data_IF_654071759317
#
_entry.id   IF_654071759317
#
_cell.length_a   1.000
_cell.length_b   1.000
_cell.length_c   1.000
_cell.angle_alpha   90.00
_cell.angle_beta   90.00
_cell.angle_gamma   90.00
#
_symmetry.space_group_name_H-M   'P 1'
#
loop_
_entity.id
_entity.type
_entity.pdbx_description
1 polymer ?
#
# COMPACT_ATOMS: atom_id res chain seq x y z
N UNK A 1 5.08 19.45 6.97
CA UNK A 1 6.39 19.82 7.83
C UNK A 1 7.62 18.61 7.61
N UNK A 2 7.12 18.24 7.55
CA UNK A 2 8.66 16.92 7.26
C UNK A 2 9.42 17.39 6.27
N UNK A 3 8.95 17.75 5.46
CA UNK A 3 9.66 17.89 3.55
C UNK A 3 10.35 19.40 3.97
N UNK A 4 10.22 20.20 5.34
CA UNK A 4 10.88 21.62 4.94
C UNK A 4 11.85 21.54 5.88
N UNK A 5 12.14 20.11 6.44
CA UNK A 5 13.54 20.11 7.31
C UNK A 5 14.60 19.00 6.32
N UNK A 6 14.14 18.69 5.38
CA UNK A 6 15.01 18.02 4.22
C UNK A 6 15.31 16.74 4.99
N UNK A 7 14.79 15.87 5.69
CA UNK A 7 14.98 14.78 6.25
C UNK A 7 15.92 13.94 5.47
N UNK A 8 15.89 13.85 4.14
CA UNK A 8 16.83 12.97 3.53
C UNK A 8 18.13 13.43 3.28
N UNK A 9 19.04 14.29 3.85
CA UNK A 9 19.97 14.32 4.14
C UNK A 9 20.86 12.93 5.41
N UNK A 10 20.30 12.66 6.14
CA UNK A 10 20.18 11.91 7.35
C UNK A 10 19.47 10.56 7.05
N UNK A 11 20.42 9.57 6.26
CA UNK A 11 19.42 8.22 5.79
C UNK A 11 20.37 7.24 6.48
N UNK A 12 19.53 6.20 7.52
CA UNK A 12 19.60 4.93 8.06
C UNK A 12 19.81 3.93 7.24
N UNK A 13 20.43 2.70 7.19
CA UNK A 13 20.51 1.42 6.98
C UNK A 13 20.01 0.44 7.43
N UNK A 14 18.98 0.07 6.16
CA UNK A 14 18.24 -1.19 6.75
C UNK A 14 18.85 -2.51 6.14
N UNK A 15 19.04 -3.27 6.97
CA UNK A 15 19.00 -5.06 6.76
C UNK A 15 18.07 -5.91 6.44
N UNK A 16 17.24 -5.76 4.78
CA UNK A 16 16.64 -6.75 4.79
C UNK A 16 16.60 -7.81 3.48
N UNK A 17 15.98 -8.24 2.81
CA UNK A 17 16.36 -8.53 1.66
C UNK A 17 17.31 -7.84 0.28
N UNK A 18 17.13 -6.88 0.44
CA UNK A 18 17.46 -5.79 -0.03
C UNK A 18 18.06 -4.36 1.13
N UNK A 19 19.87 -4.16 0.89
CA UNK A 19 20.02 -2.52 1.63
C UNK A 19 19.49 -1.50 1.03
N UNK A 20 18.78 -1.22 1.93
CA UNK A 20 18.04 0.22 1.39
C UNK A 20 18.49 1.09 2.47
N UNK A 21 18.81 2.14 2.42
CA UNK A 21 19.12 3.70 2.86
C UNK A 21 17.69 4.59 2.72
N UNK A 22 17.06 5.17 3.67
CA UNK A 22 15.86 5.70 4.15
C UNK A 22 16.40 6.66 5.68
N UNK A 23 15.24 7.90 5.57
CA UNK A 23 15.01 8.96 6.57
C UNK A 23 14.60 8.42 7.73
N UNK A 24 14.99 8.38 8.81
CA UNK A 24 14.62 7.74 10.67
C UNK A 24 12.75 7.84 10.36
N UNK A 25 12.14 9.62 10.07
CA UNK A 25 10.66 9.50 9.65
C UNK A 25 9.89 8.53 9.20
N UNK A 26 10.90 7.61 7.80
CA UNK A 26 10.10 6.54 7.11
C UNK A 26 10.43 5.38 7.52
N UNK A 27 11.02 5.41 8.24
CA UNK A 27 11.20 4.15 8.79
C UNK A 27 10.60 3.72 10.00
N UNK A 28 10.14 2.03 10.27
CA UNK A 28 9.82 1.37 11.06
C UNK A 28 10.78 1.19 12.20
N UNK A 29 10.44 0.49 13.35
CA UNK A 29 11.39 -0.10 14.40
C UNK A 29 10.56 -1.45 14.97
N UNK A 30 11.06 -2.44 14.70
CA UNK A 30 10.46 -3.51 15.31
C UNK A 30 10.93 -3.92 16.68
N UNK A 31 10.07 -3.83 17.60
CA UNK A 31 10.40 -4.03 18.91
C UNK A 31 10.34 -5.91 18.84
N UNK A 32 9.79 -6.63 18.38
CA UNK A 32 10.02 -8.24 18.39
C UNK A 32 11.42 -8.33 17.95
N UNK A 33 12.06 -8.19 16.89
CA UNK A 33 12.94 -8.81 16.37
C UNK A 33 14.10 -7.90 16.89
N UNK A 34 14.04 -7.02 17.40
CA UNK A 34 15.29 -5.52 17.59
C UNK A 34 16.07 -5.09 16.23
N UNK A 35 15.04 -4.94 14.79
CA UNK A 35 15.31 -4.17 13.63
C UNK A 35 14.86 -3.56 13.35
N UNK A 36 15.08 -2.49 12.61
CA UNK A 36 14.86 -0.95 11.50
C UNK A 36 14.51 -1.73 10.32
N UNK A 37 13.19 -1.08 9.76
CA UNK A 37 12.72 -1.85 8.57
C UNK A 37 11.95 -0.37 7.57
N UNK A 38 12.03 -0.59 6.67
CA UNK A 38 12.05 0.41 5.39
C UNK A 38 10.32 -0.26 5.55
N UNK A 39 9.65 0.86 4.53
CA UNK A 39 8.15 0.83 3.48
C UNK A 39 8.74 -0.53 2.80
N UNK A 40 9.85 -0.47 2.29
CA UNK A 40 9.79 -1.62 1.31
C UNK A 40 9.89 -3.16 1.86
N UNK A 41 11.01 -3.37 2.83
CA UNK A 41 11.23 -4.65 3.70
C UNK A 41 9.99 -5.16 4.14
N UNK A 42 8.81 -4.28 4.66
CA UNK A 42 7.45 -4.63 5.29
C UNK A 42 6.81 -5.12 4.35
N UNK A 43 5.17 -6.25 4.96
CA UNK A 43 4.36 -6.39 4.25
C UNK A 43 2.95 -5.61 4.19
N UNK A 44 2.81 -5.52 3.46
CA UNK A 44 1.48 -4.36 3.21
C UNK A 44 -0.09 -4.81 3.65
N UNK A 45 -0.96 -4.64 4.23
CA UNK A 45 -2.13 -4.97 4.40
C UNK A 45 -3.21 -4.07 4.26
N UNK A 46 -4.29 -4.28 3.31
CA UNK A 46 -5.30 -3.62 3.88
C UNK A 46 -6.38 -4.11 4.25
N UNK A 47 -6.42 -2.44 5.50
CA UNK A 47 -7.18 -2.69 6.45
C UNK A 47 -8.72 -1.97 6.37
N UNK A 48 -8.88 -0.85 5.94
CA UNK A 48 -10.20 -0.44 5.48
C UNK A 48 -10.29 0.49 3.95
N UNK A 49 -11.47 0.25 3.40
CA UNK A 49 -11.50 1.48 2.35
C UNK A 49 -12.25 2.97 2.41
N UNK A 50 -12.05 3.83 2.26
CA UNK A 50 -12.52 4.65 2.30
C UNK A 50 -12.72 5.92 1.58
N UNK A 51 -13.70 6.85 1.28
CA UNK A 51 -13.91 7.68 0.18
C UNK A 51 -13.18 9.09 0.64
N UNK A 52 -12.13 9.59 0.04
CA UNK A 52 -11.51 11.23 0.32
C UNK A 52 -12.97 12.42 0.53
N UNK A 53 -14.04 12.08 0.02
CA UNK A 53 -15.05 12.92 -0.20
C UNK A 53 -15.81 12.91 1.08
N UNK A 54 -16.62 11.97 1.07
CA UNK A 54 -17.48 11.91 2.16
C UNK A 54 -16.56 11.45 3.35
N UNK A 55 -15.95 10.92 3.42
CA UNK A 55 -14.90 10.39 4.09
C UNK A 55 -15.84 8.82 5.29
N UNK A 56 -16.64 8.46 4.51
CA UNK A 56 -17.51 7.43 4.88
C UNK A 56 -16.13 5.68 4.35
N UNK A 57 -16.00 5.22 5.39
CA UNK A 57 -15.72 3.85 5.68
C UNK A 57 -16.57 3.00 5.39
N UNK A 58 -15.88 2.08 3.73
CA UNK A 58 -16.69 0.87 3.11
C UNK A 58 -15.98 0.23 3.71
N UNK A 59 -17.04 -1.18 4.17
CA UNK A 59 -16.23 -2.96 3.94
C UNK A 59 -15.57 -3.81 2.63
N UNK A 60 -15.18 -4.29 2.96
CA UNK A 60 -13.89 -4.75 2.09
C UNK A 60 -15.36 -5.34 0.93
N UNK A 61 -16.47 -6.86 1.13
CA UNK A 61 -16.89 -7.20 0.78
C UNK A 61 -18.21 -6.10 -0.27
N UNK A 62 -18.21 -5.08 0.10
CA UNK A 62 -19.45 -3.70 -0.16
C UNK A 62 -17.93 -3.01 -1.35
N UNK A 63 -17.32 -2.52 -1.16
CA UNK A 63 -16.22 -2.21 -1.83
C UNK A 63 -16.10 -2.83 -3.12
N UNK A 64 -15.79 -4.47 -2.95
CA UNK A 64 -15.61 -5.42 -3.81
C UNK A 64 -16.92 -5.47 -4.86
N UNK A 65 -17.85 -5.56 -4.55
CA UNK A 65 -19.21 -5.48 -5.22
C UNK A 65 -19.04 -4.22 -6.29
N UNK A 66 -18.88 -3.15 -5.66
CA UNK A 66 -19.34 -1.10 -6.39
C UNK A 66 -17.51 -0.93 -6.77
N UNK A 67 -17.09 -2.10 -7.36
CA UNK A 67 -15.98 -1.75 -8.01
C UNK A 67 -15.19 -1.20 -7.19
N UNK A 68 -14.73 -0.83 -6.60
CA UNK A 68 -13.76 -0.21 -5.44
C UNK A 68 -14.34 1.08 -5.61
N UNK A 69 -15.25 1.41 -6.07
CA UNK A 69 -16.05 2.96 -5.94
C UNK A 69 -17.05 3.44 -4.58
N UNK A 70 -17.60 4.99 -4.68
CA UNK A 70 -18.18 5.35 -3.63
C UNK A 70 -19.47 5.30 -4.35
N UNK A 71 -21.01 4.69 -3.63
CA UNK A 71 -21.98 5.28 -4.60
C UNK A 71 -22.39 6.82 -4.53
N UNK A 72 -22.00 7.28 -3.70
CA UNK A 72 -22.76 9.04 -3.42
C UNK A 72 -22.01 10.01 -4.07
N UNK A 73 -20.47 9.95 -4.11
CA UNK A 73 -19.59 10.74 -4.76
C UNK A 73 -18.87 10.30 -6.38
N UNK A 74 -18.92 11.46 -6.97
CA UNK A 74 -18.89 10.80 -8.40
C UNK A 74 -17.34 12.12 -8.98
N UNK A 75 -16.75 12.07 -9.85
CA UNK A 75 -15.47 12.75 -9.99
C UNK A 75 -15.48 12.86 -11.75
N UNK A 76 -15.40 14.25 -11.88
CA UNK A 76 -15.49 15.15 -12.90
C UNK A 76 -15.07 14.51 -13.99
N UNK A 77 -15.37 14.38 -15.39
CA UNK A 77 -14.51 13.53 -16.02
C UNK A 77 -13.32 13.87 -17.02
N UNK A 78 -13.81 15.48 -17.02
CA UNK A 78 -13.18 16.33 -17.90
C UNK A 78 -11.73 16.73 -16.83
N UNK A 79 -11.85 16.90 -15.00
CA UNK A 79 -10.46 17.74 -14.77
C UNK A 79 -10.31 16.72 -13.57
N UNK A 80 -11.20 15.59 -13.56
CA UNK A 80 -10.81 14.78 -11.92
C UNK A 80 -11.30 15.50 -10.71
N UNK A 81 -12.20 17.40 -10.43
CA UNK A 81 -12.07 17.36 -9.23
C UNK A 81 -13.15 16.48 -9.30
N UNK A 82 -13.60 16.57 -7.55
CA UNK A 82 -14.76 15.85 -7.37
C UNK A 82 -16.25 16.90 -7.69
N UNK A 83 -17.26 15.92 -8.32
CA UNK A 83 -18.42 16.76 -8.39
C UNK A 83 -19.59 17.23 -6.89
N UNK A 84 -20.19 18.17 -7.07
CA UNK A 84 -21.09 18.82 -6.36
C UNK A 84 -22.42 18.56 -6.76
N UNK A 85 -23.73 18.23 -6.01
CA UNK A 85 -24.88 18.01 -6.04
C UNK A 85 -25.35 19.34 -6.03
N UNK A 86 -26.04 19.96 -7.45
CA UNK A 86 -26.74 21.56 -7.39
C UNK A 86 -28.35 21.69 -7.29
N UNK A 87 -29.02 22.14 -6.77
CA UNK A 87 -30.55 22.02 -6.49
C UNK A 87 -30.93 22.92 -7.71
N UNK A 88 -32.14 23.21 -8.12
CA UNK A 88 -32.75 24.05 -9.34
C UNK A 88 -34.19 23.87 -9.39
N UNK A 89 -35.09 24.87 -9.03
CA UNK A 89 -36.58 24.53 -8.84
C UNK A 89 -36.97 24.53 -10.21
N UNK A 90 -37.49 23.23 -10.83
CA UNK A 90 -38.59 23.33 -12.17
C UNK A 90 -39.54 23.22 -11.89
N UNK A 91 -40.66 24.05 -12.56
CA UNK A 91 -42.02 23.70 -12.83
C UNK A 91 -42.05 22.71 -13.31
N UNK A 92 -43.17 21.57 -12.87
CA UNK A 92 -43.81 20.46 -13.11
C UNK A 92 -45.00 20.38 -12.95
N UNK A 93 -45.86 19.80 -14.05
CA UNK A 93 -47.62 19.37 -13.43
C UNK A 93 -47.95 18.79 -12.24
N UNK A 94 -48.45 18.60 -11.70
CA UNK A 94 -49.39 18.07 -10.48
C UNK A 94 -49.61 16.79 -11.24
N UNK A 95 -49.70 16.20 -10.21
CA UNK A 95 -49.94 14.61 -10.78
C UNK A 95 -52.04 14.66 -10.77
N UNK A 96 -52.40 15.58 -9.83
CA UNK A 96 -53.87 15.24 -9.72
C UNK A 96 -54.39 16.89 -10.46
N UNK A 97 -54.04 17.45 -10.98
CA UNK A 97 -54.25 18.64 -12.08
C UNK A 97 -53.46 19.12 -12.68
N UNK A 98 -53.10 18.88 -14.19
CA UNK A 98 -52.00 19.26 -14.88
C UNK A 98 -52.26 20.76 -15.41
N UNK A 99 -53.28 21.52 -15.40
CA UNK A 99 -53.22 22.54 -15.32
C UNK A 99 -52.88 23.70 -14.18
N UNK A 100 -52.47 23.04 -13.22
CA UNK A 100 -51.80 23.64 -12.02
C UNK A 100 -50.03 23.19 -12.27
N UNK A 101 -49.30 23.80 -12.37
CA UNK A 101 -47.62 23.86 -11.97
C UNK A 101 -47.14 24.19 -10.71
N UNK A 102 -46.67 22.99 -10.06
CA UNK A 102 -45.85 23.10 -9.13
C UNK A 102 -44.18 23.36 -9.01
N UNK A 103 -43.61 23.73 -8.35
CA UNK A 103 -42.46 23.85 -8.20
C UNK A 103 -41.53 22.74 -7.54
N UNK A 104 -41.01 21.26 -8.45
CA UNK A 104 -40.34 20.30 -7.86
C UNK A 104 -38.45 20.67 -8.01
N UNK A 105 -38.08 20.23 -6.85
CA UNK A 105 -36.84 20.04 -6.82
C UNK A 105 -36.23 19.13 -7.60
N UNK A 106 -35.01 19.49 -8.61
CA UNK A 106 -34.35 18.75 -9.30
C UNK A 106 -33.18 19.10 -9.28
N UNK A 107 -32.05 18.11 -9.33
CA UNK A 107 -30.90 18.06 -8.58
C UNK A 107 -29.92 17.56 -10.23
N UNK A 108 -28.75 18.40 -10.83
CA UNK A 108 -27.58 18.37 -11.41
C UNK A 108 -26.28 18.02 -10.85
N UNK A 109 -25.47 17.88 -11.83
CA UNK A 109 -23.79 17.37 -11.12
C UNK A 109 -23.41 18.70 -11.71
N UNK A 110 -22.48 19.42 -10.69
CA UNK A 110 -21.25 20.41 -11.04
C UNK A 110 -19.85 20.21 -10.93
N UNK A 111 -19.09 20.71 -11.70
CA UNK A 111 -17.63 21.15 -11.37
C UNK A 111 -17.66 22.18 -10.65
N UNK A 112 -16.68 22.50 -9.69
CA UNK A 112 -16.26 24.00 -8.88
C UNK A 112 -14.95 24.22 -9.88
N UNK A 113 -14.47 23.28 -10.09
CA UNK A 113 -13.58 23.87 -10.92
C UNK A 113 -13.38 24.10 -12.71
N UNK A 114 -13.68 23.32 -13.34
CA UNK A 114 -13.85 23.64 -15.04
C UNK A 114 -15.10 24.16 -15.43
N UNK A 115 -16.18 24.25 -13.99
CA UNK A 115 -17.44 24.54 -14.49
C UNK A 115 -18.43 23.75 -15.48
N UNK A 116 -18.03 22.29 -15.62
CA UNK A 116 -18.47 21.25 -16.41
C UNK A 116 -19.55 20.80 -15.65
N UNK A 117 -21.00 20.81 -16.50
CA UNK A 117 -22.52 20.44 -15.60
C UNK A 117 -22.83 19.02 -16.07
N UNK A 118 -23.52 18.26 -15.40
CA UNK A 118 -24.27 16.92 -16.12
C UNK A 118 -25.09 17.04 -16.87
N UNK A 119 -25.58 18.52 -17.29
CA UNK A 119 -26.53 19.01 -18.72
C UNK A 119 -25.70 18.78 -19.63
N UNK A 120 -24.52 19.10 -19.97
CA UNK A 120 -23.38 19.41 -20.74
C UNK A 120 -23.22 18.07 -21.67
N UNK A 121 -23.38 16.65 -20.88
CA UNK A 121 -23.53 15.51 -21.52
C UNK A 121 -24.92 15.20 -21.64
N UNK A 122 -26.26 15.77 -22.05
CA UNK A 122 -27.43 15.57 -22.10
C UNK A 122 -27.89 14.00 -20.64
N UNK A 123 -27.38 14.35 -19.85
CA UNK A 123 -27.92 13.85 -18.44
C UNK A 123 -28.51 14.24 -17.78
N UNK A 124 -30.42 13.66 -17.85
CA UNK A 124 -31.35 14.41 -17.27
C UNK A 124 -31.48 14.54 -15.69
N UNK A 125 -31.78 15.67 -15.23
CA UNK A 125 -32.19 16.08 -13.99
C UNK A 125 -32.76 14.89 -13.17
N UNK A 126 -32.24 14.40 -11.77
CA UNK A 126 -32.95 14.21 -10.70
C UNK A 126 -33.55 14.35 -9.54
N UNK A 127 -34.36 13.89 -9.11
CA UNK A 127 -35.72 14.02 -8.38
C UNK A 127 -35.30 14.01 -7.04
N UNK A 128 -34.32 13.46 -6.42
CA UNK A 128 -33.47 12.91 -5.26
C UNK A 128 -31.96 12.83 -5.98
N UNK A 129 -31.39 13.78 -4.52
CA UNK A 129 -29.85 14.21 -4.46
C UNK A 129 -29.43 13.19 -4.95
N UNK A 130 -29.05 11.85 -4.15
CA UNK A 130 -28.27 10.86 -3.91
C UNK A 130 -29.14 9.47 -4.43
N UNK A 131 -28.28 8.53 -5.07
CA UNK A 131 -29.05 7.35 -5.37
C UNK A 131 -29.70 7.66 -6.71
N UNK A 132 -30.36 7.91 -7.12
CA UNK A 132 -30.87 8.27 -8.62
C UNK A 132 -30.14 8.30 -10.07
N UNK A 133 -28.51 8.75 -9.67
CA UNK A 133 -27.18 8.50 -10.62
C UNK A 133 -26.81 7.18 -10.57
N UNK A 134 -26.96 6.91 -12.03
CA UNK A 134 -26.55 5.58 -12.64
C UNK A 134 -25.28 5.65 -13.70
N UNK A 135 -24.25 4.85 -13.55
CA UNK A 135 -23.66 4.72 -14.63
C UNK A 135 -24.08 4.10 -15.87
N UNK A 136 -24.30 3.98 -17.40
CA UNK A 136 -23.88 3.21 -18.20
C UNK A 136 -23.42 1.71 -17.85
N UNK A 137 -24.23 0.86 -18.16
CA UNK A 137 -23.96 -0.74 -18.55
C UNK A 137 -22.96 -1.02 -19.79
N UNK A 138 -22.19 -1.67 -18.92
CA UNK A 138 -20.86 -1.89 -20.67
C UNK A 138 -22.18 -2.76 -21.52
N UNK A 139 -21.52 -2.21 -22.97
CA UNK A 139 -22.69 -2.83 -23.31
C UNK A 139 -22.81 -3.61 -24.23
N UNK A 140 -21.30 -4.75 -23.79
CA UNK A 140 -21.06 -6.22 -24.00
C UNK A 140 -21.08 -7.33 -22.93
N UNK A 141 -22.10 -6.70 -21.78
CA UNK A 141 -21.68 -7.23 -20.48
C UNK A 141 -22.49 -8.42 -20.56
N UNK A 142 -23.63 -9.19 -21.22
CA UNK A 142 -24.48 -9.96 -21.89
C UNK A 142 -23.60 -11.53 -22.00
N UNK A 143 -22.66 -10.61 -23.41
CA UNK A 143 -21.68 -11.62 -23.86
C UNK A 143 -20.66 -12.22 -23.10
N UNK A 144 -19.82 -10.96 -22.02
CA UNK A 144 -18.95 -11.63 -21.42
C UNK A 144 -19.32 -12.76 -20.50
N UNK A 145 -20.60 -12.45 -19.93
CA UNK A 145 -20.98 -13.23 -18.88
C UNK A 145 -21.57 -14.89 -19.94
N UNK A 146 -21.91 -14.97 -21.33
CA UNK A 146 -22.06 -16.53 -21.94
C UNK A 146 -20.82 -16.83 -22.46
N UNK A 147 -20.06 -15.99 -22.53
CA UNK A 147 -18.24 -16.62 -22.27
C UNK A 147 -17.87 -17.05 -21.41
N UNK A 148 -18.04 -16.75 -20.12
CA UNK A 148 -17.51 -16.87 -18.76
C UNK A 148 -18.18 -18.12 -18.76
N UNK A 149 -19.31 -18.32 -18.81
CA UNK A 149 -20.37 -19.86 -18.82
C UNK A 149 -19.70 -20.76 -19.52
N UNK A 150 -19.47 -20.54 -20.57
CA UNK A 150 -18.49 -21.58 -21.85
C UNK A 150 -17.43 -22.16 -21.11
N UNK A 151 -16.71 -20.97 -21.08
CA UNK A 151 -15.19 -21.21 -20.67
C UNK A 151 -15.59 -22.01 -19.39
N UNK A 152 -16.24 -21.95 -18.28
CA UNK A 152 -15.90 -22.57 -17.14
C UNK A 152 -16.77 -23.85 -17.23
N UNK A 153 -17.56 -24.13 -18.67
CA UNK A 153 -17.99 -25.57 -18.26
C UNK A 153 -16.98 -26.39 -18.75
N UNK A 154 -16.08 -25.68 -20.11
CA UNK A 154 -14.76 -26.55 -20.94
C UNK A 154 -13.80 -26.94 -20.01
N UNK A 155 -13.33 -26.24 -19.40
CA UNK A 155 -12.40 -25.95 -17.53
C UNK A 155 -12.75 -27.05 -17.23
N UNK A 156 -14.16 -27.38 -16.77
CA UNK A 156 -14.56 -28.14 -15.81
C UNK A 156 -13.84 -29.65 -16.62
N UNK A 157 -14.70 -29.61 -17.78
CA UNK A 157 -14.75 -31.12 -18.23
C UNK A 157 -12.89 -31.37 -19.00
N UNK A 158 -12.10 -29.97 -18.83
CA UNK A 158 -10.39 -30.59 -18.90
C UNK A 158 -10.15 -31.39 -17.82
N UNK A 159 -10.51 -30.42 -16.44
CA UNK A 159 -9.85 -30.39 -15.18
C UNK A 159 -10.52 -32.13 -15.02
N UNK A 160 -11.52 -32.71 -15.09
CA UNK A 160 -11.80 -33.72 -14.79
C UNK A 160 -11.44 -35.26 -16.13
N UNK A 161 -10.98 -34.26 -17.03
CA UNK A 161 -9.96 -35.45 -17.98
C UNK A 161 -8.79 -35.64 -17.33
N UNK A 162 -8.02 -34.05 -16.66
CA UNK A 162 -6.84 -34.14 -16.32
C UNK A 162 -6.59 -35.31 -14.92
N UNK A 163 -7.40 -34.96 -14.23
CA UNK A 163 -7.58 -35.66 -12.91
C UNK A 163 -7.73 -37.02 -13.34
N UNK A 164 -8.54 -37.65 -14.00
CA UNK A 164 -8.65 -39.05 -14.68
C UNK A 164 -7.34 -39.73 -15.07
N UNK A 165 -6.41 -38.75 -16.06
CA UNK A 165 -5.06 -39.13 -16.69
C UNK A 165 -4.07 -38.97 -15.73
N UNK A 166 -4.34 -38.04 -14.74
CA UNK A 166 -3.51 -38.41 -13.19
C UNK A 166 -3.64 -39.15 -12.39
N UNK A 167 -4.70 -39.55 -12.29
CA UNK A 167 -5.31 -40.96 -11.71
C UNK A 167 -4.56 -42.25 -12.01
N UNK A 168 -4.73 -42.43 -13.46
CA UNK A 168 -4.27 -43.35 -14.35
C UNK A 168 -2.75 -43.89 -14.39
N UNK A 169 -2.14 -42.52 -14.85
CA UNK A 169 -0.55 -42.71 -14.51
C UNK A 169 -0.11 -42.65 -12.97
N UNK A 170 -0.78 -42.53 -11.81
CA UNK A 170 -0.48 -43.10 -10.82
C UNK A 170 -0.26 -44.58 -10.51
N UNK A 171 -1.62 -45.18 -11.66
CA UNK A 171 -1.59 -46.63 -11.03
C UNK A 171 -0.71 -47.52 -12.51
N UNK A 172 0.57 -47.36 -12.47
CA UNK A 172 1.05 -47.88 -13.96
C UNK A 172 0.10 -49.49 -13.86
N UNK A 173 0.10 -50.16 -12.75
CA UNK A 173 -0.65 -51.69 -12.82
C UNK A 173 -1.39 -51.94 -13.76
N UNK A 174 -3.03 -51.50 -12.97
CA UNK A 174 -4.23 -51.57 -13.57
C UNK A 174 -4.84 -50.41 -14.88
N UNK A 175 -4.49 -50.46 -15.70
CA UNK A 175 -5.17 -50.17 -16.69
C UNK A 175 -6.11 -50.67 -17.29
N UNK A 176 -6.11 -51.90 -17.50
CA UNK A 176 -6.82 -53.47 -17.88
C UNK A 176 -8.03 -53.80 -17.77
N UNK A 177 -8.15 -53.66 -16.04
CA UNK A 177 -8.78 -54.61 -15.77
C UNK A 177 -10.59 -53.36 -15.62
N UNK A 178 -10.65 -52.73 -15.32
CA UNK A 178 -11.99 -51.98 -14.96
C UNK A 178 -12.22 -51.32 -16.19
N UNK A 179 -12.32 -51.54 -17.43
CA UNK A 179 -13.10 -50.95 -18.40
C UNK A 179 -14.82 -50.82 -18.26
N UNK A 180 -15.57 -50.30 -18.43
CA UNK A 180 -16.38 -49.93 -18.41
C UNK A 180 -17.40 -51.47 -18.86
N UNK A 181 -16.61 -52.00 -19.71
CA UNK A 181 -17.27 -53.47 -20.35
C UNK A 181 -16.94 -54.95 -19.53
N UNK A 182 -16.22 -54.22 -18.73
CA UNK A 182 -16.19 -55.64 -17.02
C UNK A 182 -16.70 -55.56 -15.65
N UNK A 183 -17.40 -54.05 -16.06
CA UNK A 183 -18.34 -53.38 -15.05
C UNK A 183 -19.81 -53.98 -15.36
N UNK A 184 -20.17 -53.86 -16.70
CA UNK A 184 -21.14 -54.37 -17.09
C UNK A 184 -21.73 -55.60 -17.52
N UNK A 185 -20.38 -56.49 -17.43
CA UNK A 185 -20.55 -58.52 -17.65
C UNK A 185 -20.46 -58.59 -15.76
N UNK A 186 -19.99 -57.55 -15.12
CA UNK A 186 -19.93 -58.66 -13.71
C UNK A 186 -20.93 -58.31 -13.26
N UNK A 187 -21.99 -57.18 -13.63
CA UNK A 187 -23.30 -56.56 -13.27
C UNK A 187 -24.56 -57.56 -14.03
N UNK A 188 -24.33 -58.37 -14.98
CA UNK A 188 -25.19 -58.80 -15.77
C UNK A 188 -25.05 -60.10 -15.21
N UNK A 189 -23.85 -60.71 -15.38
CA UNK A 189 -23.61 -61.62 -14.58
C UNK A 189 -23.26 -62.47 -13.42
N UNK A 190 -23.65 -61.07 -12.08
CA UNK A 190 -23.75 -61.51 -10.81
C UNK A 190 -22.77 -62.21 -10.05
N UNK A 191 -21.43 -61.72 -10.49
CA UNK A 191 -20.69 -62.41 -10.16
C UNK A 191 -19.69 -60.77 -9.05
N UNK A 192 -20.42 -60.28 -8.25
CA UNK A 192 -20.06 -59.11 -7.72
C UNK A 192 -19.97 -59.49 -6.06
N UNK A 193 -20.07 -60.44 -5.72
CA UNK A 193 -20.29 -60.89 -4.38
C UNK A 193 -19.01 -61.15 -3.65
N UNK A 194 -17.85 -61.73 -4.40
CA UNK A 194 -16.75 -61.93 -3.76
C UNK A 194 -15.29 -60.47 -3.41
N UNK A 195 -15.64 -59.45 -3.86
CA UNK A 195 -14.94 -58.45 -3.77
C UNK A 195 -14.85 -57.94 -2.54
N UNK A 196 -15.79 -57.78 -1.62
CA UNK A 196 -16.91 -57.20 -0.79
C UNK A 196 -15.91 -57.90 0.67
N UNK A 197 -14.59 -58.06 0.44
CA UNK A 197 -13.85 -57.87 1.95
C UNK A 197 -13.64 -56.62 2.14
N UNK A 198 -14.36 -55.92 3.49
CA UNK A 198 -14.16 -54.18 3.63
C UNK A 198 -12.69 -54.68 4.40
N UNK A 199 -11.80 -53.66 4.46
CA UNK A 199 -10.94 -52.82 5.62
C UNK A 199 -11.57 -51.60 5.93
N UNK A 200 -11.75 -51.70 7.06
CA UNK A 200 -12.36 -50.68 7.95
C UNK A 200 -11.33 -49.54 8.01
N UNK A 201 -11.65 -48.43 7.06
CA UNK A 201 -11.15 -47.03 7.58
C UNK A 201 -10.45 -46.24 6.26
N UNK A 202 -10.80 -46.73 5.08
CA UNK A 202 -10.84 -46.09 3.90
C UNK A 202 -11.67 -45.06 3.45
N UNK A 203 -12.07 -43.45 3.06
CA UNK A 203 -12.96 -42.92 2.95
C UNK A 203 -13.03 -43.66 1.30
N UNK A 204 -14.59 -43.91 1.31
CA UNK A 204 -15.57 -44.14 0.29
C UNK A 204 -15.30 -43.03 -1.17
N UNK A 205 -14.47 -41.85 -1.01
CA UNK A 205 -13.98 -40.81 -2.17
C UNK A 205 -13.14 -40.91 -3.44
N UNK A 206 -12.95 -42.32 -3.31
CA UNK A 206 -11.79 -42.58 -4.14
C UNK A 206 -12.39 -44.00 -5.58
N UNK A 207 -13.41 -44.03 -5.41
CA UNK A 207 -14.18 -45.20 -6.04
C UNK A 207 -14.96 -44.17 -7.30
N UNK A 208 -15.70 -42.92 -6.36
CA UNK A 208 -16.66 -42.18 -7.26
C UNK A 208 -16.24 -41.14 -8.83
N UNK A 209 -14.74 -41.48 -8.93
CA UNK A 209 -14.58 -40.90 -9.93
C UNK A 209 -14.34 -41.87 -11.27
N UNK A 210 -15.00 -43.40 -11.01
CA UNK A 210 -15.01 -44.41 -12.04
C UNK A 210 -16.41 -44.43 -12.70
N UNK A 211 -17.51 -44.14 -11.58
CA UNK A 211 -19.19 -43.91 -12.08
C UNK A 211 -19.86 -42.34 -12.83
N UNK A 212 -18.75 -42.16 -13.72
CA UNK A 212 -19.65 -41.69 -14.61
C UNK A 212 -21.27 -42.21 -14.83
N UNK A 213 -22.12 -42.16 -13.85
CA UNK A 213 -23.77 -41.70 -14.80
C UNK A 213 -23.37 -41.37 -16.33
N UNK A 214 -23.30 -41.92 -17.54
CA UNK A 214 -23.49 -41.65 -19.08
C UNK A 214 -25.09 -41.22 -19.07
N UNK A 215 -25.50 -39.92 -18.80
CA UNK A 215 -26.58 -39.79 -18.99
C UNK A 215 -27.44 -38.32 -17.50
N UNK A 216 -26.49 -37.78 -17.00
CA UNK A 216 -27.31 -36.51 -17.30
C UNK A 216 -26.76 -35.19 -18.21
N UNK A 217 -27.33 -35.13 -19.00
CA UNK A 217 -26.56 -34.17 -20.50
C UNK A 217 -26.62 -33.09 -19.36
N UNK A 218 -25.58 -32.42 -19.13
CA UNK A 218 -24.43 -31.30 -19.19
C UNK A 218 -24.94 -30.57 -19.88
N UNK A 219 -25.96 -30.07 -20.35
CA UNK A 219 -26.86 -28.77 -21.79
C UNK A 219 -25.36 -28.35 -22.04
N UNK A 220 -24.95 -28.59 -23.17
CA UNK A 220 -23.59 -28.23 -23.92
C UNK A 220 -23.35 -26.90 -23.86
N UNK A 221 -23.54 -25.87 -23.05
CA UNK A 221 -23.73 -24.75 -23.54
C UNK A 221 -22.97 -24.44 -25.17
N UNK A 222 -23.46 -24.41 -26.10
CA UNK A 222 -22.66 -23.94 -27.26
C UNK A 222 -22.42 -22.69 -27.54
N UNK A 223 -21.28 -22.28 -27.65
CA UNK A 223 -21.39 -20.04 -27.94
C UNK A 223 -20.50 -20.31 -29.74
N UNK A 224 -21.91 -19.29 -30.18
CA UNK A 224 -21.45 -19.10 -31.37
C UNK A 224 -20.31 -18.33 -31.47
N UNK A 225 -19.32 -18.05 -32.53
CA UNK A 225 -18.53 -17.28 -32.13
C UNK A 225 -18.39 -16.40 -33.01
N UNK A 226 -17.64 -15.21 -32.71
CA UNK A 226 -18.02 -13.76 -33.46
C UNK A 226 -17.78 -13.64 -35.01
N UNK A 227 -18.85 -13.29 -35.62
CA UNK A 227 -18.76 -13.54 -37.33
C UNK A 227 -17.92 -11.89 -37.73
N UNK A 228 -17.25 -12.48 -37.99
CA UNK A 228 -15.96 -11.47 -38.73
C UNK A 228 -16.83 -10.85 -39.70
N UNK A 229 -16.49 -9.63 -40.11
CA UNK A 229 -16.92 -8.79 -40.77
C UNK A 229 -16.29 -8.75 -42.31
N UNK A 230 -16.36 -8.43 -43.42
CA UNK A 230 -15.85 -8.59 -44.83
C UNK A 230 -15.15 -7.40 -44.48
N UNK A 231 -15.79 -6.35 -44.48
CA UNK A 231 -15.69 -4.96 -44.65
C UNK A 231 -15.90 -4.33 -43.40
N UNK A 232 -14.85 -3.28 -42.93
CA UNK A 232 -15.17 -2.74 -41.73
C UNK A 232 -16.12 -0.95 -41.79
N UNK A 233 -16.23 -0.86 -40.93
CA UNK A 233 -17.01 0.68 -41.06
C UNK A 233 -16.14 1.59 -41.64
N UNK A 234 -15.83 2.34 -42.77
CA UNK A 234 -15.24 3.09 -43.63
C UNK A 234 -15.24 4.74 -42.50
N UNK A 235 -13.97 5.21 -42.52
CA UNK A 235 -14.24 6.86 -41.68
C UNK A 235 -15.47 7.61 -42.10
N UNK A 236 -16.35 8.26 -41.78
CA UNK A 236 -17.44 9.43 -42.05
C UNK A 236 -16.26 10.67 -42.97
N UNK A 237 -17.09 10.36 -44.13
CA UNK A 237 -17.03 11.83 -45.08
C UNK A 237 -16.81 12.72 -43.92
N UNK A 238 -17.38 13.38 -43.12
CA UNK A 238 -17.14 14.96 -42.60
C UNK A 238 -16.02 14.76 -41.79
N UNK A 239 -15.51 14.00 -41.60
CA UNK A 239 -14.42 14.01 -41.13
C UNK A 239 -12.45 15.06 -42.00
N UNK A 240 -13.12 14.95 -43.31
CA UNK A 240 -12.14 15.11 -44.07
C UNK A 240 -12.39 16.72 -44.41
N UNK A 241 -13.63 17.27 -44.33
CA UNK A 241 -13.73 18.91 -44.29
C UNK A 241 -14.28 19.38 -43.64
N UNK A 242 -14.69 19.13 -42.12
CA UNK A 242 -15.19 19.87 -41.23
C UNK A 242 -13.62 20.07 -40.61
N UNK A 243 -14.15 21.52 -39.77
CA UNK A 243 -13.21 22.31 -38.87
C UNK A 243 -13.38 20.96 -37.64
N UNK A 244 -12.18 20.97 -37.34
CA UNK A 244 -12.28 20.33 -35.52
C UNK A 244 -11.96 21.45 -34.33
N UNK A 245 -13.05 20.81 -33.72
CA UNK A 245 -13.24 21.86 -32.13
C UNK A 245 -12.45 21.10 -30.66
N UNK A 246 -11.16 21.74 -30.61
CA UNK A 246 -10.80 20.82 -29.51
C UNK A 246 -11.25 20.47 -28.33
N UNK A 247 -12.43 21.46 -27.98
CA UNK A 247 -13.50 21.16 -26.70
C UNK A 247 -14.10 20.02 -26.73
N UNK A 248 -14.55 19.89 -28.31
CA UNK A 248 -15.35 18.81 -28.40
C UNK A 248 -14.95 17.13 -28.31
N UNK A 249 -13.35 16.90 -28.47
CA UNK A 249 -12.77 16.13 -28.74
C UNK A 249 -12.25 15.43 -27.35
N UNK A 250 -12.80 14.19 -26.67
CA UNK A 250 -11.87 13.95 -25.92
C UNK A 250 -10.34 13.70 -25.56
N UNK A 251 -9.52 14.05 -24.61
CA UNK A 251 -8.17 13.66 -24.47
C UNK A 251 -7.91 12.34 -23.89
N UNK A 252 -6.75 11.81 -24.43
CA UNK A 252 -6.40 10.59 -23.66
C UNK A 252 -6.33 10.18 -22.50
N UNK A 253 -6.19 11.47 -21.51
CA UNK A 253 -6.61 10.94 -20.01
C UNK A 253 -7.61 10.81 -19.67
N UNK A 254 -8.90 11.83 -20.40
CA UNK A 254 -10.12 11.26 -20.19
C UNK A 254 -10.68 10.27 -20.57
N UNK A 255 -10.25 9.82 -21.92
CA UNK A 255 -10.91 8.43 -22.22
C UNK A 255 -10.40 7.23 -21.26
N UNK A 256 -9.71 7.57 -20.66
CA UNK A 256 -8.60 6.14 -20.23
C UNK A 256 -9.55 5.90 -18.79
N UNK A 257 -9.73 6.99 -18.33
CA UNK A 257 -10.70 7.28 -16.98
C UNK A 257 -11.83 6.16 -17.10
N UNK A 258 -12.13 6.57 -18.62
CA UNK A 258 -13.56 5.51 -18.43
C UNK A 258 -13.26 4.25 -19.62
N UNK A 259 -12.54 3.23 -19.19
CA UNK A 259 -12.03 2.25 -20.26
C UNK A 259 -13.01 1.61 -20.49
N UNK A 260 -14.52 1.77 -20.43
CA UNK A 260 -15.64 0.67 -20.42
C UNK A 260 -16.05 0.63 -21.94
N UNK A 261 -15.70 1.73 -22.33
CA UNK A 261 -16.13 2.25 -23.64
C UNK A 261 -15.31 3.34 -24.40
N UNK A 262 -14.45 4.10 -24.13
CA UNK A 262 -13.48 4.85 -24.32
C UNK A 262 -14.29 5.88 -25.58
N UNK A 263 -14.95 6.90 -24.36
CA UNK A 263 -15.44 7.71 -25.43
C UNK A 263 -14.64 8.92 -26.69
N UNK A 264 -14.71 9.12 -27.73
CA UNK A 264 -14.49 9.78 -28.31
C UNK A 264 -14.74 11.17 -28.73
N UNK A 265 -16.04 11.49 -28.06
CA UNK A 265 -16.57 13.14 -28.03
C UNK A 265 -17.12 13.10 -26.81
N UNK A 266 -16.85 14.59 -26.55
CA UNK A 266 -17.15 14.94 -24.87
C UNK A 266 -18.79 14.98 -24.38
N UNK A 267 -19.81 14.37 -25.49
CA UNK A 267 -21.13 14.68 -25.30
C UNK A 267 -21.45 13.25 -24.77
N UNK A 268 -20.38 11.97 -24.42
CA UNK A 268 -20.38 10.90 -24.48
C UNK A 268 -19.68 10.43 -23.13
N UNK A 269 -19.03 11.33 -22.39
CA UNK A 269 -18.27 11.31 -21.52
C UNK A 269 -19.11 11.48 -20.17
N UNK A 270 -19.42 10.52 -19.58
CA UNK A 270 -20.23 9.76 -18.50
C UNK A 270 -19.30 10.81 -17.04
N UNK A 271 -19.66 11.12 -15.80
CA UNK A 271 -18.86 11.03 -14.50
C UNK A 271 -19.08 9.69 -13.73
N UNK A 272 -17.89 9.36 -13.40
CA UNK A 272 -17.64 8.05 -12.95
C UNK A 272 -17.94 8.40 -11.34
N UNK A 273 -17.99 7.30 -10.70
CA UNK A 273 -18.28 7.19 -9.01
C UNK A 273 -17.01 7.54 -8.86
N UNK A 274 -16.40 7.97 -7.37
CA UNK A 274 -15.01 8.03 -7.24
C UNK A 274 -14.23 7.41 -6.54
N UNK A 275 -13.38 7.61 -6.80
CA UNK A 275 -12.29 6.42 -6.50
C UNK A 275 -12.54 6.30 -4.76
N UNK A 276 -12.54 4.74 -4.17
CA UNK A 276 -12.05 4.70 -2.87
C UNK A 276 -10.53 4.77 -2.30
N UNK A 277 -10.15 5.40 -1.30
CA UNK A 277 -8.82 5.15 -1.22
C UNK A 277 -8.81 4.09 -0.09
N UNK A 278 -7.40 3.52 0.22
CA UNK A 278 -7.00 2.63 1.44
C UNK A 278 -6.48 2.98 2.28
N UNK A 279 -6.66 2.35 4.04
CA UNK A 279 -5.60 2.72 4.84
C UNK A 279 -4.85 1.73 4.83
N UNK A 280 -3.89 1.58 4.71
CA UNK A 280 -2.50 0.78 4.94
C UNK A 280 -2.25 0.13 6.44
N UNK A 281 -2.02 -1.25 6.43
CA UNK A 281 -1.44 -1.37 7.86
C UNK A 281 -0.34 -2.60 7.36
N UNK A 282 0.88 -2.17 8.26
CA UNK A 282 2.04 -2.75 8.00
C UNK A 282 2.56 -3.95 9.32
N UNK A 283 3.63 -4.77 8.04
CA UNK A 283 3.82 -6.03 9.35
C UNK A 283 5.01 -6.19 8.79
N UNK A 284 5.57 -6.69 10.54
CA UNK A 284 6.60 -7.07 9.54
C UNK A 284 7.37 -8.75 8.64
N UNK A 285 7.98 -8.58 8.05
CA UNK A 285 8.43 -10.07 7.71
C UNK A 285 9.14 -11.00 8.25
N UNK A 286 9.94 -10.94 8.91
CA UNK A 286 10.71 -11.58 9.41
C UNK A 286 9.80 -12.27 10.91
N UNK A 287 8.99 -11.10 11.68
CA UNK A 287 8.02 -12.11 12.89
C UNK A 287 6.57 -11.58 13.19
N UNK A 288 6.05 -11.34 11.56
CA UNK A 288 4.66 -11.18 11.39
C UNK A 288 3.99 -10.42 12.33
N UNK A 289 4.55 -9.36 13.23
CA UNK A 289 3.95 -8.85 14.42
C UNK A 289 3.69 -7.37 13.83
N UNK A 290 2.35 -6.83 13.99
CA UNK A 290 2.19 -5.47 13.43
C UNK A 290 2.83 -4.29 13.85
N UNK A 291 3.86 -3.53 13.17
CA UNK A 291 4.16 -2.67 12.70
C UNK A 291 3.56 -0.87 13.01
N UNK A 292 2.42 -1.04 12.02
CA UNK A 292 1.65 0.40 11.49
C UNK A 292 -0.03 -0.13 11.45
N UNK A 293 -0.68 -0.08 12.55
CA UNK A 293 -2.24 -0.16 12.32
C UNK A 293 -2.98 1.33 12.50
N UNK A 294 -3.81 2.46 11.56
CA UNK A 294 -4.48 2.88 11.60
C UNK A 294 -5.30 2.63 12.08
N UNK A 295 -6.04 3.61 13.13
CA UNK A 295 -7.48 3.40 13.29
C UNK A 295 -8.89 3.88 12.55
N UNK A 296 -9.58 2.73 12.33
CA UNK A 296 -10.55 2.58 11.37
C UNK A 296 -11.27 3.64 10.94
N UNK A 297 -11.61 4.83 12.16
CA UNK A 297 -12.54 6.04 11.69
C UNK A 297 -11.24 6.99 10.65
N UNK A 298 -11.80 7.27 9.37
CA UNK A 298 -11.24 8.05 8.07
C UNK A 298 -10.92 9.37 8.44
N UNK A 299 -11.41 9.81 9.62
CA UNK A 299 -11.27 11.54 10.10
C UNK A 299 -10.12 11.12 10.87
N UNK A 300 -9.76 10.08 11.60
CA UNK A 300 -8.92 10.08 12.86
C UNK A 300 -7.42 10.15 11.94
N UNK A 301 -6.81 10.75 13.16
CA UNK A 301 -5.12 10.66 12.63
C UNK A 301 -4.29 10.07 13.33
N UNK A 302 -4.81 9.32 14.27
CA UNK A 302 -4.42 8.31 15.23
C UNK A 302 -4.52 6.31 14.87
N UNK A 303 -3.18 6.33 15.39
CA UNK A 303 -3.10 4.69 15.43
C UNK A 303 -3.32 4.22 16.15
N UNK A 304 -3.65 2.81 16.40
CA UNK A 304 -3.82 1.72 17.12
C UNK A 304 -2.78 1.37 17.42
N UNK A 305 -1.77 1.24 16.44
CA UNK A 305 -0.36 0.52 16.66
C UNK A 305 0.61 1.53 15.90
N UNK A 306 2.08 1.96 16.50
CA UNK A 306 2.60 2.86 16.12
C UNK A 306 3.92 2.32 16.38
N UNK A 307 4.68 2.26 15.29
CA UNK A 307 5.92 1.63 15.94
C UNK A 307 6.71 2.49 14.82
N UNK A 308 6.77 3.67 14.83
CA UNK A 308 7.94 4.24 13.53
C UNK A 308 9.54 4.32 14.55
N UNK A 309 10.10 4.26 13.78
CA UNK A 309 11.83 4.71 13.72
C UNK A 309 12.29 5.68 14.89
N UNK A 310 11.41 6.59 15.04
CA UNK A 310 11.90 8.02 15.43
C UNK A 310 11.25 8.05 16.88
N UNK A 311 10.47 7.41 17.10
CA UNK A 311 9.95 6.73 18.62
C UNK A 311 11.03 6.37 19.39
N UNK A 312 11.68 5.45 19.14
CA UNK A 312 12.81 4.28 19.51
C UNK A 312 13.95 4.67 18.83
N UNK A 313 14.74 5.06 17.93
CA UNK A 313 15.92 5.43 17.95
C UNK A 313 16.71 6.82 17.98
N UNK A 314 17.59 6.97 18.69
CA UNK A 314 18.01 8.05 18.79
C UNK A 314 18.42 9.06 17.41
N UNK A 315 17.63 10.43 16.78
CA UNK A 315 17.99 10.97 15.74
C UNK A 315 18.78 11.71 15.61
N UNK A 316 19.94 11.96 14.63
CA UNK A 316 20.76 12.64 14.48
C UNK A 316 20.20 13.63 13.25
N UNK A 317 20.29 14.48 13.16
CA UNK A 317 20.17 15.76 12.23
C UNK A 317 21.64 16.59 12.55
N UNK A 318 21.73 17.65 11.54
CA UNK A 318 22.71 18.42 11.15
C UNK A 318 22.50 19.90 11.57
N UNK A 319 22.80 20.24 12.29
CA UNK A 319 22.39 21.38 12.92
C UNK A 319 23.41 23.27 12.28
N UNK A 320 24.62 23.17 11.93
CA UNK A 320 25.51 23.53 10.93
C UNK A 320 26.10 22.97 10.14
N UNK A 321 26.88 23.56 8.78
CA UNK A 321 27.92 22.75 8.26
C UNK A 321 28.59 23.85 7.63
N UNK A 322 29.99 23.40 7.94
CA UNK A 322 30.69 24.64 7.80
C UNK A 322 31.47 24.90 5.89
N UNK A 323 32.09 25.69 5.46
CA UNK A 323 32.74 25.66 4.32
C UNK A 323 33.33 24.52 4.32
N UNK A 324 33.25 23.69 3.22
CA UNK A 324 33.40 22.08 3.58
C UNK A 324 34.98 22.40 1.98
N UNK A 325 36.22 22.34 2.24
CA UNK A 325 37.35 22.55 1.21
C UNK A 325 37.89 20.82 1.29
N UNK A 326 38.85 21.07 -0.21
CA UNK A 326 39.07 19.64 -0.30
C UNK A 326 40.76 19.77 0.35
N UNK A 327 40.36 18.45 1.27
CA UNK A 327 41.59 17.77 2.21
C UNK A 327 41.92 18.67 3.21
N UNK A 328 40.92 19.83 3.99
CA UNK A 328 40.77 20.21 5.10
C UNK A 328 39.64 19.77 5.90
N UNK A 329 40.05 20.15 7.00
CA UNK A 329 39.59 19.31 8.35
C UNK A 329 38.92 20.33 8.45
N UNK A 330 37.38 19.88 8.53
CA UNK A 330 36.23 20.63 8.70
C UNK A 330 35.00 20.42 10.03
N UNK A 331 35.13 21.02 11.17
CA UNK A 331 34.05 20.47 11.90
C UNK A 331 32.35 20.67 11.71
N UNK A 332 31.65 19.63 11.72
CA UNK A 332 30.14 19.92 11.83
C UNK A 332 29.65 19.60 12.91
N UNK A 333 28.44 20.30 12.79
CA UNK A 333 27.46 20.33 14.30
C UNK A 333 26.69 19.45 14.08
N UNK A 334 26.33 18.52 14.68
CA UNK A 334 25.30 17.62 14.63
C UNK A 334 24.41 17.56 16.16
N UNK A 335 23.43 17.19 16.10
CA UNK A 335 22.36 16.71 17.06
C UNK A 335 22.13 15.89 17.17
N UNK A 336 22.08 15.13 18.60
CA UNK A 336 21.85 13.91 18.61
C UNK A 336 20.63 13.89 19.73
N UNK A 337 19.27 13.25 19.66
CA UNK A 337 17.74 13.51 19.90
C UNK A 337 17.20 12.41 20.47
N UNK A 338 17.22 11.76 22.25
CA UNK A 338 16.77 10.73 22.78
C UNK A 338 15.06 10.65 23.03
N UNK A 339 14.54 9.85 21.63
CA UNK A 339 12.98 9.48 22.01
C UNK A 339 12.63 9.16 23.21
N UNK A 340 13.64 8.34 23.85
CA UNK A 340 12.79 7.46 25.30
C UNK A 340 13.18 8.05 26.23
N UNK A 341 12.15 7.88 27.40
CA UNK A 341 12.04 8.36 28.78
C UNK A 341 13.54 7.74 29.75
N UNK A 342 14.09 7.32 29.63
CA UNK A 342 15.35 6.46 29.86
C UNK A 342 16.29 6.77 29.24
N UNK A 343 17.47 7.39 30.33
CA UNK A 343 18.78 8.04 29.85
C UNK A 343 19.32 6.61 28.61
N UNK A 344 19.63 7.04 28.03
CA UNK A 344 20.49 6.49 26.60
C UNK A 344 21.96 6.64 26.37
N UNK A 345 22.39 5.33 26.08
CA UNK A 345 24.33 5.49 26.27
C UNK A 345 24.27 4.91 24.69
N UNK A 346 25.70 6.01 24.04
CA UNK A 346 25.24 6.07 22.99
C UNK A 346 27.23 6.32 22.33
N UNK A 347 27.30 5.57 21.20
CA UNK A 347 28.84 5.09 21.33
C UNK A 347 28.64 5.23 19.65
N UNK A 348 29.82 6.13 19.28
CA UNK A 348 29.85 6.54 17.34
C UNK A 348 31.09 5.93 17.21
N UNK A 349 30.79 5.01 15.84
CA UNK A 349 32.24 4.15 15.54
C UNK A 349 32.02 4.87 13.88
N UNK A 350 33.90 5.15 13.91
CA UNK A 350 33.89 4.76 12.11
C UNK A 350 33.34 3.90 11.19
N UNK A 351 33.28 4.29 10.32
CA UNK A 351 33.32 2.70 9.30
C UNK A 351 35.00 2.49 9.01
N UNK A 352 35.55 1.32 8.88
CA UNK A 352 36.20 0.64 8.68
C UNK A 352 36.84 0.66 7.03
N UNK A 353 38.17 0.68 6.88
CA UNK A 353 38.53 0.88 5.61
C UNK A 353 38.15 -0.30 5.06
N UNK A 354 37.26 -0.64 3.63
CA UNK A 354 37.02 -1.98 3.11
C UNK A 354 35.26 -2.19 3.89
N UNK A 355 35.36 -1.38 4.34
CA UNK A 355 33.53 -1.91 4.55
C UNK A 355 32.17 -2.02 3.55
N UNK A 356 32.11 -2.99 3.42
CA UNK A 356 30.74 -3.27 2.20
C UNK A 356 29.39 -2.43 2.18
N UNK A 357 29.01 -1.45 3.56
CA UNK A 357 28.32 -1.05 3.57
C UNK A 357 28.56 0.60 3.25
N UNK A 358 30.06 0.63 3.03
CA UNK A 358 30.28 2.06 3.07
C UNK A 358 30.62 2.32 1.77
N UNK A 359 29.37 2.40 0.65
CA UNK A 359 30.09 2.59 -0.79
C UNK A 359 29.82 4.18 -1.41
N UNK A 360 29.12 4.79 -0.23
CA UNK A 360 29.01 6.49 -0.65
C UNK A 360 29.55 7.16 -0.11
N UNK A 361 30.47 7.38 0.51
CA UNK A 361 31.45 7.77 1.48
C UNK A 361 32.25 8.60 0.72
N UNK A 362 32.38 9.50 0.46
CA UNK A 362 33.60 10.82 0.14
C UNK A 362 34.22 11.80 0.47
N UNK A 363 34.15 11.54 2.14
CA UNK A 363 34.77 12.20 2.84
C UNK A 363 35.76 11.00 4.33
N UNK A 364 36.86 11.21 4.96
CA UNK A 364 36.77 10.27 6.21
C UNK A 364 36.34 11.33 7.23
N UNK A 365 35.81 10.36 7.97
CA UNK A 365 35.30 11.22 9.36
C UNK A 365 35.77 10.36 11.00
N UNK A 366 35.99 11.72 11.71
CA UNK A 366 36.86 11.24 12.76
C UNK A 366 35.55 11.54 14.12
N UNK A 367 35.36 10.65 14.69
CA UNK A 367 33.85 10.25 15.73
C UNK A 367 34.26 10.58 16.92
N UNK A 368 34.04 10.79 17.54
CA UNK A 368 34.53 11.18 19.14
C UNK A 368 34.65 9.60 19.33
N UNK A 369 35.25 9.11 20.50
CA UNK A 369 35.89 7.73 21.27
C UNK A 369 34.71 7.54 22.69
N UNK A 370 34.71 8.90 22.85
CA UNK A 370 33.50 8.86 24.07
C UNK A 370 32.45 8.51 23.79
N UNK A 371 31.80 7.62 25.04
CA UNK A 371 30.76 7.51 25.34
C UNK A 371 29.57 8.92 25.71
N UNK A 372 28.30 9.48 24.81
CA UNK A 372 28.06 10.11 24.56
C UNK A 372 26.55 9.55 25.90
N UNK A 373 26.56 10.36 26.59
CA UNK A 373 24.68 9.78 27.51
C UNK A 373 23.79 11.01 27.57
N UNK A 374 22.61 10.56 26.89
CA UNK A 374 22.03 10.86 26.38
C UNK A 374 20.35 11.36 27.81
N UNK A 375 19.85 12.39 27.95
CA UNK A 375 19.01 12.42 29.12
C UNK A 375 17.73 11.66 28.66
N UNK A 376 16.66 11.19 29.67
CA UNK A 376 15.70 10.73 28.99
C UNK A 376 14.94 11.85 28.71
N UNK A 377 13.40 11.47 27.64
CA UNK A 377 12.86 12.16 27.59
C UNK A 377 11.57 12.40 28.15
N UNK A 378 11.57 13.97 28.97
CA UNK A 378 10.91 14.39 30.09
C UNK A 378 9.43 14.88 29.24
N UNK A 379 8.10 14.55 28.89
CA UNK A 379 7.27 15.08 28.75
C UNK A 379 6.49 15.97 29.58
N UNK A 380 6.61 16.54 30.46
CA UNK A 380 7.09 17.78 31.82
C UNK A 380 7.76 18.71 31.39
N UNK A 381 8.58 17.99 31.14
CA UNK A 381 9.91 19.18 30.83
C UNK A 381 9.22 20.34 29.90
N UNK A 382 8.61 19.97 28.89
CA UNK A 382 8.48 21.24 27.88
C UNK A 382 7.75 22.25 28.64
N UNK A 383 7.22 22.25 29.64
CA UNK A 383 5.88 23.07 30.70
C UNK A 383 6.56 23.65 31.48
N UNK A 384 8.03 22.90 32.05
CA UNK A 384 8.53 23.29 33.71
C UNK A 384 10.01 23.98 32.76
N UNK A 385 10.57 25.26 32.98
CA UNK A 385 11.39 25.80 33.06
C UNK A 385 12.68 25.73 33.98
N UNK A 386 12.12 25.31 34.60
CA UNK A 386 12.50 24.69 36.36
C UNK A 386 13.64 23.48 36.71
N UNK A 387 13.22 22.58 35.69
CA UNK A 387 13.97 21.40 36.01
C UNK A 387 15.14 21.66 36.15
N UNK A 388 15.59 20.87 37.12
CA UNK A 388 17.21 21.08 37.43
C UNK A 388 17.89 20.09 36.45
N UNK A 389 18.84 20.77 36.12
CA UNK A 389 19.48 19.97 34.80
C UNK A 389 20.47 19.01 35.34
N UNK A 390 19.91 17.80 35.01
CA UNK A 390 21.30 16.96 35.12
C UNK A 390 22.66 17.14 35.04
N UNK A 391 23.45 16.79 35.95
CA UNK A 391 24.60 17.01 36.05
C UNK A 391 25.35 16.07 35.24
N UNK A 392 25.86 16.40 34.01
CA UNK A 392 26.31 15.62 32.90
C UNK A 392 28.08 16.08 32.97
N UNK A 393 28.64 15.28 32.97
CA UNK A 393 30.47 15.65 32.72
C UNK A 393 30.51 15.58 31.19
N UNK A 394 30.42 16.36 30.41
CA UNK A 394 30.51 16.35 28.89
C UNK A 394 31.70 16.86 29.00
N UNK A 395 32.43 16.56 28.05
CA UNK A 395 34.18 16.94 27.15
C UNK A 395 33.00 18.40 26.29
N UNK A 396 34.10 19.15 27.05
CA UNK A 396 33.38 20.82 26.13
C UNK A 396 33.73 21.09 24.51
N UNK A 397 34.96 19.81 24.19
CA UNK A 397 35.99 19.55 22.93
C UNK A 397 35.01 18.85 22.34
N UNK A 398 33.84 18.32 22.37
CA UNK A 398 32.96 16.98 21.92
C UNK A 398 31.60 17.94 21.75
N UNK A 399 31.56 17.69 23.19
CA UNK A 399 29.49 18.65 22.96
C UNK A 399 29.86 20.20 23.02
N UNK A 400 29.27 20.32 22.36
CA UNK A 400 28.90 21.87 22.01
C UNK A 400 27.62 22.62 23.23
N UNK A 401 26.63 22.05 23.14
CA UNK A 401 25.80 22.14 23.89
C UNK A 401 24.74 21.33 24.59
N UNK A 402 24.12 20.95 25.46
CA UNK A 402 23.03 20.19 26.27
C UNK A 402 21.60 20.75 26.14
N UNK A 403 20.62 20.44 25.77
CA UNK A 403 19.00 21.33 25.71
C UNK A 403 18.01 19.84 26.32
N UNK A 404 17.66 19.76 27.04
CA UNK A 404 16.79 18.52 27.60
C UNK A 404 17.35 17.44 27.22
N UNK A 405 17.13 16.48 26.31
CA UNK A 405 17.15 15.32 25.83
C UNK A 405 17.92 15.36 24.61
N UNK A 406 18.53 16.17 24.41
CA UNK A 406 19.27 16.18 23.17
C UNK A 406 20.71 17.00 23.34
N UNK A 407 21.29 16.78 22.76
CA UNK A 407 22.79 17.26 22.54
C UNK A 407 23.26 17.47 21.49
N UNK A 408 24.17 18.85 21.07
CA UNK A 408 25.10 19.14 20.09
C UNK A 408 26.02 18.76 20.30
N UNK A 409 27.03 17.70 19.33
CA UNK A 409 28.01 17.33 19.42
C UNK A 409 28.79 17.84 18.09
N UNK A 410 30.24 17.73 18.07
CA UNK A 410 31.66 17.80 16.94
C UNK A 410 31.47 17.22 16.18
N UNK A 411 31.65 17.04 14.94
CA UNK A 411 32.19 15.74 14.40
C UNK A 411 33.10 16.21 13.08
N UNK A 412 34.44 15.44 13.07
CA UNK A 412 35.85 15.97 12.21
C UNK A 412 35.50 15.72 10.97
N UNK A 413 35.54 16.43 9.52
CA UNK A 413 35.23 15.67 8.47
C UNK A 413 36.21 16.02 7.84
N UNK A 414 37.02 15.48 6.96
CA UNK A 414 38.05 15.48 5.94
C UNK A 414 37.58 15.06 4.42
N UNK A 415 36.81 15.72 3.28
CA UNK A 415 36.77 15.68 2.30
C UNK A 415 38.10 15.29 1.08
N UNK A 416 37.85 13.88 0.78
CA UNK A 416 38.74 13.20 -0.07
C UNK A 416 39.28 13.24 -1.46
N UNK A 417 37.23 13.46 -2.24
CA UNK A 417 37.27 13.68 -3.50
C UNK A 417 37.02 15.28 -3.79
N UNK A 418 37.73 15.25 -4.82
CA UNK A 418 38.18 16.42 -5.52
C UNK A 418 36.79 17.13 -6.54
N UNK A 419 36.16 15.81 -6.74
CA UNK A 419 35.00 16.18 -8.03
C UNK A 419 33.68 17.14 -7.61
N UNK A 420 33.54 18.00 -8.20
CA UNK A 420 31.97 18.32 -8.18
C UNK A 420 30.59 17.61 -7.66
N UNK A 421 31.19 17.25 -6.51
CA UNK A 421 29.95 16.19 -5.93
C UNK A 421 29.88 16.35 -4.40
N UNK A 422 28.74 16.44 -4.10
CA UNK A 422 28.07 16.05 -2.88
C UNK A 422 28.84 15.79 -1.64
N UNK A 423 29.22 16.18 -0.51
CA UNK A 423 30.26 15.62 0.44
C UNK A 423 29.42 14.63 1.35
N UNK A 424 29.43 13.06 1.27
CA UNK A 424 28.71 12.28 1.80
C UNK A 424 29.62 11.63 3.40
N UNK A 425 28.91 11.52 4.16
CA UNK A 425 30.10 10.95 5.28
C UNK A 425 28.95 9.29 6.26
N UNK A 426 29.45 8.45 6.46
CA UNK A 426 29.31 7.47 6.62
C UNK A 426 29.75 7.03 8.26
N UNK A 427 28.62 6.49 9.39
CA UNK A 427 29.12 5.68 10.55
C UNK A 427 28.51 5.37 11.30
N UNK A 428 28.69 4.57 11.94
CA UNK A 428 28.04 3.80 12.65
C UNK A 428 27.67 4.45 14.07
N UNK A 429 26.40 4.18 14.28
CA UNK A 429 25.61 4.39 15.71
C UNK A 429 25.41 3.64 16.45
N UNK A 430 25.94 3.02 17.63
CA UNK A 430 25.49 2.10 18.69
C UNK A 430 25.01 2.57 19.87
N UNK A 431 24.02 2.14 20.47
CA UNK A 431 23.48 2.35 21.44
C UNK A 431 22.53 1.48 22.35
N UNK A 432 22.19 1.77 23.53
CA UNK A 432 21.29 0.85 24.63
C UNK A 432 19.66 0.58 24.08
N UNK A 433 19.35 -0.38 24.15
CA UNK A 433 17.97 -0.12 23.82
C UNK A 433 17.39 -1.43 24.91
N UNK A 434 16.23 -0.80 25.64
CA UNK A 434 15.49 -1.52 26.75
C UNK A 434 14.57 -2.16 25.85
N UNK A 435 14.08 -3.19 25.46
CA UNK A 435 13.24 -3.70 25.09
C UNK A 435 11.87 -4.21 26.17
N UNK A 436 10.91 -3.49 26.25
CA UNK A 436 9.38 -3.55 27.02
C UNK A 436 8.97 -4.09 26.78
N UNK A 437 9.06 -5.01 25.55
CA UNK A 437 7.77 -5.73 24.91
C UNK A 437 7.63 -7.62 25.50
N UNK A 438 8.68 -7.84 26.90
CA UNK A 438 8.77 -9.34 27.17
C UNK A 438 7.64 -8.41 28.17
N UNK A 439 6.54 -9.62 28.17
CA UNK A 439 5.67 -9.95 29.39
C UNK A 439 6.39 -9.99 30.72
N UNK A 440 5.94 -8.66 31.07
CA UNK A 440 6.90 -8.72 32.87
C UNK A 440 5.37 -9.58 33.10
N UNK A 441 5.91 -10.99 33.61
CA UNK A 441 5.34 -11.64 34.73
C UNK A 441 5.48 -10.77 35.86
N UNK A 442 4.66 -10.22 36.74
CA UNK A 442 5.27 -9.80 38.18
C UNK A 442 5.52 -11.25 39.00
N UNK A 443 6.32 -11.77 38.69
CA UNK A 443 6.52 -12.32 39.78
C UNK A 443 7.44 -11.52 40.91
N UNK A 444 7.37 -11.96 42.38
CA UNK A 444 7.01 -11.11 42.98
C UNK A 444 8.30 -11.38 43.75
N UNK A 445 9.32 -12.20 42.89
CA UNK A 445 10.96 -12.06 43.25
C UNK A 445 11.73 -11.81 41.84
N UNK A 446 12.48 -11.25 42.00
CA UNK A 446 13.78 -10.64 40.84
C UNK A 446 13.09 -9.32 40.14
N UNK A 447 13.39 -8.31 40.64
CA UNK A 447 13.63 -7.18 39.73
C UNK A 447 14.86 -7.68 38.88
N UNK A 448 14.99 -8.06 37.79
CA UNK A 448 16.02 -8.38 36.90
C UNK A 448 15.51 -7.12 35.87
N UNK A 449 16.55 -5.86 35.83
CA UNK A 449 15.92 -5.10 34.74
C UNK A 449 16.59 -5.92 33.34
N UNK A 450 15.48 -5.67 32.82
CA UNK A 450 15.59 -6.09 31.04
C UNK A 450 16.81 -5.53 30.39
N UNK A 451 17.62 -6.38 30.04
CA UNK A 451 18.89 -6.71 29.88
C UNK A 451 18.97 -5.69 28.50
N UNK A 452 19.68 -4.87 28.57
CA UNK A 452 19.54 -4.04 27.87
C UNK A 452 20.68 -4.24 26.56
N UNK A 453 19.97 -3.99 25.12
CA UNK A 453 20.04 -4.79 24.22
C UNK A 453 21.08 -3.32 23.34
N UNK A 454 22.39 -3.99 22.68
CA UNK A 454 23.22 -2.46 21.99
C UNK A 454 22.75 -2.95 20.47
N UNK A 455 22.40 -2.01 19.98
CA UNK A 455 21.52 -1.81 18.62
C UNK A 455 22.62 -1.13 17.96
N UNK A 456 23.08 -1.71 16.53
CA UNK A 456 23.76 -0.90 15.84
C UNK A 456 23.41 -0.04 14.66
N UNK A 457 23.30 0.92 14.63
CA UNK A 457 22.55 1.72 13.15
C UNK A 457 24.16 2.19 11.75
N UNK A 458 23.58 1.82 11.09
CA UNK A 458 25.03 2.35 9.75
C UNK A 458 24.01 4.16 9.17
N UNK A 459 24.72 4.88 9.52
CA UNK A 459 24.48 6.34 9.38
C UNK A 459 24.78 7.10 8.08
N UNK A 460 23.96 7.23 7.21
CA UNK A 460 24.77 8.29 6.03
C UNK A 460 24.36 9.70 6.03
N UNK A 461 25.33 10.17 6.09
CA UNK A 461 24.81 12.39 6.16
C UNK A 461 25.08 12.54 4.66
N UNK A 462 24.49 13.49 4.14
CA UNK A 462 24.72 14.15 2.91
C UNK A 462 25.14 15.42 3.31
N UNK A 463 26.45 16.22 3.55
CA UNK A 463 26.88 17.43 3.67
C UNK A 463 26.59 18.60 2.73
N UNK A 464 26.23 18.42 1.46
CA UNK A 464 26.34 18.98 0.49
C UNK A 464 27.91 19.06 0.06
N UNK A 465 27.61 20.50 -1.47
CA UNK A 465 28.77 20.40 -2.36
C UNK A 465 29.75 20.68 -1.93
N UNK A 466 31.16 20.63 -2.02
CA UNK A 466 32.17 21.30 -1.79
C UNK A 466 32.28 23.08 -2.33
N UNK A 467 32.72 23.90 -1.60
CA UNK A 467 32.84 25.11 -1.50
C UNK A 467 34.65 25.49 -2.00
N UNK A 468 34.24 25.95 -3.47
CA UNK A 468 35.34 25.89 -4.42
C UNK A 468 36.08 27.15 -3.72
#
# INVERSE_FOLDING_TARGET
MASLLQPDRVLYLVHGEKKIRSSLSTLYFCRYCSELRSLECVSHEVDSHYCPSCLENMPSAEAKLKKNRCANCFDCPCCMHTLSTRATNIPAPLPDDPSKTAMKKAYYLACGFCRWTSRDVGMADKSVASGGWQEPDNPHTQRINKLIEYYQQLAQREKLERDRKKLARRRPYMPLAFSQHTIHVVEKYGLGTRLQRQRPGAPITSLAGLSLKEGEDQKEINIEPAQALDEVEPLPEDYYTRPINLPEVTSLRQRLLQPDFQPAGASQLHPKHKHLLIKRSLRCRKCEHNLSKPEFNPTSIKFKIQLVAVSYIPEVRIMSIPNLRFQKECQVLLTLTNPVESITHVTLVGCEEGDPEDINSTAKVMVPTKELVLAGKDAAADYDELAEPQDFQDDPDVVAFRKSNKIGFFIKVVPQREEDGDVTVSFKIRHDFRNLAAPIRPSEEDDAPTEAIWLTHHVELSLGPLVA
#
